data_IF_325422450279
#
_entry.id   IF_325422450279
#
_cell.length_a   1.000
_cell.length_b   1.000
_cell.length_c   1.000
_cell.angle_alpha   90.00
_cell.angle_beta   90.00
_cell.angle_gamma   90.00
#
_symmetry.space_group_name_H-M   'P 1'
#
loop_
_entity.id
_entity.type
_entity.pdbx_description
1 polymer ?
#
# COMPACT_ATOMS: atom_id res chain seq x y z
N UNK A 1 17.78 -4.14 -9.42
CA UNK A 1 16.21 -3.81 -8.50
C UNK A 1 16.68 -3.69 -7.31
N UNK A 2 17.50 -2.19 -6.94
CA UNK A 2 18.22 -1.54 -5.27
C UNK A 2 16.69 -1.92 -4.52
N UNK A 3 17.07 -3.21 -3.23
CA UNK A 3 16.57 -3.40 -2.36
C UNK A 3 16.33 -2.71 -1.46
N UNK A 4 15.40 -2.06 -0.86
CA UNK A 4 14.54 -1.03 -0.22
C UNK A 4 14.27 -1.82 0.79
N UNK A 5 15.10 -2.98 1.29
CA UNK A 5 13.81 -3.59 2.34
C UNK A 5 15.44 -4.54 2.90
N UNK A 6 15.84 -4.41 3.89
CA UNK A 6 16.61 -5.22 4.86
C UNK A 6 15.60 -5.37 6.43
N UNK A 7 15.49 -6.43 7.17
CA UNK A 7 14.72 -6.91 7.79
C UNK A 7 15.31 -6.12 9.25
N UNK A 8 14.39 -5.01 9.60
CA UNK A 8 15.33 -4.26 11.05
C UNK A 8 14.66 -2.56 10.90
N UNK A 9 13.73 -2.06 10.68
CA UNK A 9 12.95 -0.97 10.31
C UNK A 9 13.92 0.16 9.76
N UNK A 10 14.70 0.29 9.07
CA UNK A 10 15.64 1.26 8.50
C UNK A 10 15.57 1.75 7.70
N UNK A 11 15.13 2.82 6.76
CA UNK A 11 15.27 3.55 5.50
C UNK A 11 16.52 4.44 5.45
N UNK A 12 17.14 4.40 4.08
CA UNK A 12 17.74 5.18 3.64
C UNK A 12 17.39 6.64 3.56
N UNK A 13 18.49 7.58 4.40
CA UNK A 13 17.81 8.82 4.37
C UNK A 13 18.64 9.81 3.23
N UNK A 14 18.71 10.40 3.05
CA UNK A 14 19.39 11.81 2.55
C UNK A 14 20.90 11.56 2.34
N UNK A 15 21.66 10.85 1.25
CA UNK A 15 23.19 10.32 1.71
C UNK A 15 23.02 8.93 1.58
N UNK A 16 22.16 8.09 1.85
CA UNK A 16 22.11 6.87 2.10
C UNK A 16 23.03 6.52 3.31
N UNK A 17 22.75 7.10 4.21
CA UNK A 17 22.68 6.80 5.67
C UNK A 17 21.41 6.27 6.09
N UNK A 18 21.78 5.12 6.90
CA UNK A 18 20.44 4.27 7.53
C UNK A 18 19.79 5.30 8.59
N UNK A 19 18.32 5.72 8.61
CA UNK A 19 17.55 6.34 9.14
C UNK A 19 16.68 5.36 9.83
N UNK A 20 16.27 5.69 11.31
CA UNK A 20 15.19 4.81 12.07
C UNK A 20 13.87 5.60 11.46
N UNK A 21 12.83 4.84 10.93
CA UNK A 21 11.55 5.35 10.90
C UNK A 21 10.84 4.79 12.08
N UNK A 22 10.15 6.13 12.53
CA UNK A 22 9.03 5.69 13.73
C UNK A 22 8.51 6.68 13.53
N UNK A 23 7.01 5.87 14.55
CA UNK A 23 5.70 6.94 14.57
C UNK A 23 5.10 7.17 13.34
N UNK A 24 4.43 8.45 13.49
CA UNK A 24 3.32 8.29 11.74
C UNK A 24 4.34 7.35 10.98
N UNK A 25 5.62 7.88 10.50
CA UNK A 25 5.89 7.50 9.21
C UNK A 25 5.98 6.23 9.31
N UNK A 26 6.81 5.39 10.28
CA UNK A 26 6.40 3.81 9.76
C UNK A 26 5.28 3.34 10.01
N UNK A 27 4.23 3.74 10.43
CA UNK A 27 2.79 3.21 10.38
C UNK A 27 2.67 3.54 9.08
N UNK A 28 2.48 4.99 8.41
CA UNK A 28 2.08 4.72 7.13
C UNK A 28 3.35 3.93 6.25
N UNK A 29 4.12 3.61 6.22
CA UNK A 29 4.97 2.79 5.73
C UNK A 29 4.59 1.18 5.91
N UNK A 30 4.20 0.99 6.85
CA UNK A 30 3.46 -0.73 7.24
C UNK A 30 2.55 -0.43 6.76
N UNK A 31 1.42 0.44 6.51
CA UNK A 31 -0.02 0.46 5.84
C UNK A 31 0.62 0.37 4.29
N UNK A 32 1.39 1.18 3.76
CA UNK A 32 1.65 0.70 2.35
C UNK A 32 2.96 -0.39 2.06
N UNK A 33 2.97 -1.19 2.74
CA UNK A 33 3.47 -2.51 2.58
C UNK A 33 2.57 -3.27 2.62
N UNK A 34 1.60 -3.50 3.75
CA UNK A 34 0.25 -4.07 3.38
C UNK A 34 -0.43 -3.95 2.07
N UNK A 35 -0.86 -3.10 2.07
CA UNK A 35 -1.32 -2.23 0.83
C UNK A 35 -0.69 -3.14 -0.96
N UNK A 36 0.14 -2.87 -0.76
CA UNK A 36 1.47 -3.31 -1.80
C UNK A 36 1.73 -4.87 -1.99
N UNK A 37 1.20 -5.82 -1.14
CA UNK A 37 1.50 -6.63 -0.91
C UNK A 37 0.52 -7.34 -1.21
N UNK A 38 0.29 -8.70 -2.34
CA UNK A 38 -0.36 -9.51 -2.87
C UNK A 38 -0.78 -9.83 -2.22
N UNK A 39 -2.71 -10.32 -1.68
CA UNK A 39 -3.47 -11.29 -0.82
C UNK A 39 -3.27 -12.65 -1.39
N UNK A 40 -2.42 -13.67 -0.92
CA UNK A 40 -2.20 -15.05 -1.03
C UNK A 40 -0.85 -15.56 -1.62
N UNK A 41 0.40 -14.05 -1.68
CA UNK A 41 1.36 -14.53 -1.86
C UNK A 41 2.35 -14.86 -1.03
N UNK A 42 1.91 -15.19 0.21
CA UNK A 42 3.13 -15.46 1.37
C UNK A 42 2.56 -16.62 1.79
N UNK A 43 3.58 -18.30 1.26
CA UNK A 43 2.81 -19.43 1.60
C UNK A 43 2.37 -19.84 3.21
N UNK A 44 2.50 -18.92 4.37
CA UNK A 44 2.60 -18.96 5.83
C UNK A 44 1.51 -18.15 6.30
N UNK A 45 1.12 -17.51 5.30
CA UNK A 45 -0.10 -15.96 5.77
C UNK A 45 -0.56 -15.94 4.88
N UNK A 46 -1.55 -16.88 4.21
CA UNK A 46 -2.38 -16.74 2.75
C UNK A 46 -3.55 -15.30 2.93
N UNK A 47 -3.89 -14.72 4.25
CA UNK A 47 -4.74 -14.07 4.46
C UNK A 47 -3.97 -12.08 4.13
N UNK A 48 -2.86 -12.29 4.62
CA UNK A 48 -2.13 -10.80 5.02
C UNK A 48 -2.11 -10.63 3.03
N UNK A 49 -2.06 -8.94 2.98
CA UNK A 49 -1.76 -8.35 1.71
C UNK A 49 -3.36 -7.71 1.45
N UNK A 50 -3.14 -7.56 -0.16
CA UNK A 50 -4.68 -6.57 -0.81
C UNK A 50 -4.96 -7.38 -1.84
N UNK A 51 -6.23 -7.22 -2.40
CA UNK A 51 -6.56 -7.42 -3.36
C UNK A 51 -6.42 -6.40 -4.78
N UNK A 52 -5.80 -5.13 -3.98
CA UNK A 52 -5.67 -4.24 -5.22
C UNK A 52 -4.70 -4.40 -6.28
N UNK A 53 -4.24 -5.61 -6.62
CA UNK A 53 -3.66 -5.91 -7.65
C UNK A 53 -4.04 -6.41 -8.71
N UNK A 54 -5.76 -6.92 -8.34
CA UNK A 54 -6.67 -7.38 -9.36
C UNK A 54 -7.42 -6.17 -9.74
N UNK A 55 -7.38 -4.96 -9.15
CA UNK A 55 -8.22 -4.01 -9.70
C UNK A 55 -7.75 -3.04 -10.77
N UNK A 56 -8.30 -3.17 -11.77
CA UNK A 56 -8.26 -1.97 -12.75
C UNK A 56 -9.10 -0.86 -12.46
N UNK A 57 -8.05 0.43 -13.39
CA UNK A 57 -8.44 1.50 -12.46
C UNK A 57 -9.62 1.81 -12.94
N UNK A 58 -9.84 1.54 -14.60
CA UNK A 58 -10.65 1.43 -15.71
C UNK A 58 -12.23 1.15 -15.43
N UNK A 59 -12.41 0.01 -14.56
CA UNK A 59 -13.63 -0.57 -14.08
C UNK A 59 -14.84 0.34 -13.51
N UNK A 60 -15.45 0.43 -13.71
CA UNK A 60 -16.78 0.74 -13.02
C UNK A 60 -16.87 0.59 -11.37
N UNK A 61 -16.90 1.57 -10.98
CA UNK A 61 -16.89 2.03 -9.13
C UNK A 61 -15.56 1.50 -8.58
N UNK A 62 -14.70 1.52 -9.53
CA UNK A 62 -12.78 1.47 -9.28
C UNK A 62 -12.33 1.61 -7.85
N UNK A 63 -12.80 2.99 -7.61
CA UNK A 63 -12.42 3.90 -6.42
C UNK A 63 -13.42 3.33 -5.17
N UNK A 64 -14.51 3.32 -5.20
CA UNK A 64 -15.29 2.86 -4.35
C UNK A 64 -14.56 1.47 -3.96
N UNK A 65 -14.51 0.52 -4.94
CA UNK A 65 -13.73 -1.01 -4.94
C UNK A 65 -12.36 -0.82 -4.07
N UNK A 66 -11.90 0.31 -4.68
CA UNK A 66 -9.76 0.75 -4.17
C UNK A 66 -10.57 0.84 -2.34
N UNK A 67 -11.18 1.68 -2.41
CA UNK A 67 -11.50 2.28 -0.06
C UNK A 67 -11.61 0.88 0.36
N UNK A 68 -13.04 0.01 -0.41
CA UNK A 68 -12.90 -0.87 0.20
C UNK A 68 -12.10 -2.26 0.24
N UNK A 69 -11.44 -2.81 -0.48
CA UNK A 69 -10.21 -3.53 -0.82
C UNK A 69 -8.92 -2.78 0.69
N UNK A 70 -8.87 -1.73 0.54
CA UNK A 70 -7.84 -1.21 1.59
C UNK A 70 -8.36 -1.06 2.69
N UNK A 71 -9.46 -0.76 3.30
CA UNK A 71 -10.12 -0.90 4.15
C UNK A 71 -10.07 -1.93 4.85
N UNK A 72 -10.32 -3.48 4.12
CA UNK A 72 -10.08 -4.78 4.32
C UNK A 72 -9.21 -5.25 4.48
N UNK A 73 -8.42 -5.11 4.20
CA UNK A 73 -6.13 -4.97 3.89
C UNK A 73 -5.91 -4.71 5.42
N UNK A 74 -6.25 -3.25 5.90
CA UNK A 74 -5.81 -2.71 7.00
C UNK A 74 -6.86 -3.36 8.49
N UNK A 75 -7.99 -4.29 8.19
CA UNK A 75 -9.44 -4.76 9.53
C UNK A 75 -8.23 -5.30 10.54
N UNK A 76 -6.98 -5.71 10.13
CA UNK A 76 -6.36 -6.15 11.74
C UNK A 76 -5.02 -4.89 12.21
N UNK A 77 -5.52 -3.89 11.62
CA UNK A 77 -4.70 -2.81 11.88
C UNK A 77 -4.71 -1.57 12.80
N UNK A 78 -4.79 -1.70 14.29
CA UNK A 78 -5.82 -0.84 15.00
C UNK A 78 -6.07 -0.04 14.86
N UNK A 79 -7.25 1.27 14.88
CA UNK A 79 -6.75 2.37 15.00
C UNK A 79 -6.28 3.32 13.50
N UNK A 80 -6.15 2.30 12.33
CA UNK A 80 -6.16 2.50 11.12
C UNK A 80 -7.20 2.42 10.21
N UNK A 81 -7.69 3.74 9.51
CA UNK A 81 -8.81 3.40 8.36
C UNK A 81 -8.24 4.14 7.46
N UNK A 82 -8.72 3.95 6.25
CA UNK A 82 -8.64 4.44 4.68
C UNK A 82 -9.99 5.49 4.90
N UNK A 83 -9.99 7.03 4.83
CA UNK A 83 -11.12 7.81 4.72
C UNK A 83 -11.25 8.40 2.78
N UNK A 84 -10.01 8.44 2.44
CA UNK A 84 -10.28 8.57 0.67
C UNK A 84 -9.46 7.71 0.15
N UNK A 85 -9.90 7.04 -0.77
CA UNK A 85 -9.29 6.79 -2.09
C UNK A 85 -9.03 7.49 -3.85
N UNK A 86 -8.31 7.47 -4.80
CA UNK A 86 -8.04 8.26 -6.13
C UNK A 86 -7.14 7.62 -6.29
N UNK A 87 -7.18 7.66 -8.10
CA UNK A 87 -6.26 6.93 -9.00
C UNK A 87 -5.44 8.33 -9.42
N UNK A 88 -3.93 8.03 -9.20
CA UNK A 88 -3.12 8.77 -10.29
C UNK A 88 -2.90 8.13 -11.46
N UNK A 89 -3.26 9.27 -12.68
CA UNK A 89 -3.07 8.28 -14.01
C UNK A 89 -1.61 8.79 -14.40
N UNK A 90 -0.87 9.26 -13.54
CA UNK A 90 0.00 10.35 -13.95
C UNK A 90 1.36 8.95 -13.78
N UNK A 91 1.20 8.61 -12.55
CA UNK A 91 2.25 7.78 -11.65
C UNK A 91 1.50 6.00 -11.71
N UNK A 92 0.11 6.29 -12.17
CA UNK A 92 -0.19 4.85 -12.40
C UNK A 92 -0.61 3.94 -11.22
N UNK A 93 -0.70 5.00 -10.03
CA UNK A 93 -0.99 4.40 -8.42
C UNK A 93 -2.15 4.88 -7.86
N UNK A 94 -2.58 3.94 -7.47
CA UNK A 94 -3.71 4.32 -6.16
C UNK A 94 -3.14 5.09 -4.84
N UNK A 95 -3.74 6.09 -4.60
CA UNK A 95 -3.27 7.19 -3.32
C UNK A 95 -4.93 7.21 -2.43
N UNK A 96 -4.02 6.72 -1.36
CA UNK A 96 -4.86 6.26 -0.26
C UNK A 96 -4.78 7.29 1.20
N UNK A 97 -5.44 8.03 1.31
CA UNK A 97 -5.51 9.09 2.80
C UNK A 97 -5.80 8.37 3.49
N UNK A 98 -4.64 7.80 4.36
CA UNK A 98 -4.96 7.02 5.56
C UNK A 98 -5.18 8.26 6.86
N UNK A 99 -6.12 7.46 8.22
CA UNK A 99 -6.24 8.09 9.26
C UNK A 99 -5.55 6.96 10.41
N UNK A 100 -4.48 7.43 11.43
CA UNK A 100 -4.03 6.77 12.06
C UNK A 100 -4.02 7.34 13.57
N UNK A 101 -3.78 6.79 14.83
CA UNK A 101 -3.63 6.77 15.94
C UNK A 101 -2.70 8.04 16.22
N UNK A 102 -1.68 8.48 14.70
CA UNK A 102 -0.55 8.88 14.91
C UNK A 102 -0.89 10.27 14.04
N UNK A 103 -1.41 10.18 13.40
CA UNK A 103 -2.01 11.41 12.54
C UNK A 103 -2.75 10.89 11.61
N UNK A 104 -2.78 12.04 10.14
CA UNK A 104 -3.58 11.96 9.02
C UNK A 104 -2.00 11.48 7.91
N UNK A 105 -2.01 10.89 7.19
CA UNK A 105 -1.02 10.62 5.87
C UNK A 105 -1.49 10.15 4.82
N UNK A 106 -0.82 9.88 3.88
CA UNK A 106 -1.03 9.49 2.19
C UNK A 106 0.00 8.04 1.59
N UNK A 107 -1.06 7.44 1.30
CA UNK A 107 0.13 5.84 0.59
C UNK A 107 -0.02 5.77 -0.86
N UNK A 108 0.82 5.73 -1.27
CA UNK A 108 0.49 4.86 -2.76
C UNK A 108 0.23 3.43 -2.49
N UNK A 109 -0.23 2.90 -4.00
CA UNK A 109 -0.40 1.36 -3.76
C UNK A 109 -0.33 1.05 -5.54
N UNK A 110 -0.27 -0.13 -5.82
CA UNK A 110 -0.60 -0.92 -7.22
C UNK A 110 -2.08 -1.39 -7.02
N UNK A 111 -2.09 -1.55 -8.37
CA UNK A 111 -3.53 -1.99 -8.85
C UNK A 111 -3.52 -3.12 -9.85
N UNK A 112 -3.75 -2.99 -10.63
CA UNK A 112 -3.97 -4.26 -11.41
C UNK A 112 -3.05 -3.75 -12.45
N UNK A 113 -1.52 -4.08 -12.47
CA UNK A 113 -0.24 -4.31 -13.83
C UNK A 113 -1.10 -4.66 -15.00
N UNK A 114 -1.13 -2.76 -16.24
CA UNK A 114 -1.14 -3.35 -17.54
C UNK A 114 -0.32 -4.67 -17.74
N UNK A 115 -0.75 -5.80 -18.06
CA UNK A 115 0.02 -6.97 -18.82
C UNK A 115 -0.11 -6.38 -19.97
N UNK A 116 1.23 -5.69 -20.63
CA UNK A 116 1.62 -5.78 -22.09
C UNK A 116 0.91 -7.21 -22.51
N UNK A 117 0.26 -7.20 -23.55
CA UNK A 117 0.39 -8.69 -23.99
C UNK A 117 1.57 -9.12 -24.61
N UNK A 118 1.60 -10.29 -24.16
CA UNK A 118 2.77 -10.23 -24.90
C UNK A 118 2.60 -12.35 -25.04
N UNK A 119 0.98 -12.29 -25.78
CA UNK A 119 1.13 -14.04 -26.39
C UNK A 119 0.72 -13.99 -27.73
#
# INVERSE_FOLDING_TARGET
MDLKWEPGGVALGPGGIPERVDGLAEMLQNVALKLNLHRGGLPYDPELGSGLFQLDPQEENSVQRAWALANETLMDTPGVRVVQASYDTEEKMWIFAVETPLGRGQVAARGKEETDGSF
#
